data_IF_175477604111
#
_entry.id   IF_175477604111
#
_cell.length_a   1.000
_cell.length_b   1.000
_cell.length_c   1.000
_cell.angle_alpha   90.00
_cell.angle_beta   90.00
_cell.angle_gamma   90.00
#
_symmetry.space_group_name_H-M   'P 1'
#
loop_
_entity.id
_entity.type
_entity.pdbx_description
1 polymer ?
#
# COMPACT_ATOMS: atom_id res chain seq x y z
N UNK A 1 18.35 6.50 -2.19
CA UNK A 1 16.83 6.23 -3.00
C UNK A 1 15.71 6.11 -1.83
N UNK A 2 15.76 4.99 -1.27
CA UNK A 2 14.87 4.86 -0.20
C UNK A 2 14.27 5.83 0.43
N UNK A 3 14.52 6.87 1.14
CA UNK A 3 14.07 7.54 1.45
C UNK A 3 12.86 8.89 0.50
N UNK A 4 13.68 9.02 -0.92
CA UNK A 4 12.79 9.33 -2.07
C UNK A 4 11.83 8.42 -2.11
N UNK A 5 11.84 7.09 -2.42
CA UNK A 5 10.49 5.95 -2.48
C UNK A 5 9.64 5.92 -1.36
N UNK A 6 9.92 6.66 -0.11
CA UNK A 6 9.29 6.75 1.46
C UNK A 6 8.42 7.67 1.16
N UNK A 7 8.82 8.66 0.74
CA UNK A 7 8.74 10.17 0.52
C UNK A 7 7.32 10.37 -0.68
N UNK A 8 7.75 9.86 -1.59
CA UNK A 8 7.01 9.65 -3.10
C UNK A 8 5.95 8.62 -2.58
N UNK A 9 5.57 7.41 -2.07
CA UNK A 9 4.65 6.55 -0.80
C UNK A 9 3.57 7.37 0.19
N UNK A 10 4.37 8.09 0.81
CA UNK A 10 3.34 8.81 1.37
C UNK A 10 2.93 10.25 1.17
N UNK A 11 3.39 10.92 0.10
CA UNK A 11 2.66 11.72 -0.32
C UNK A 11 1.69 11.46 -1.30
N UNK A 12 1.82 10.12 -2.23
CA UNK A 12 0.84 9.54 -2.96
C UNK A 12 -0.30 9.36 -2.25
N UNK A 13 -0.11 8.41 -1.24
CA UNK A 13 -0.99 7.82 -0.41
C UNK A 13 -1.85 8.99 0.37
N UNK A 14 -0.99 9.84 0.89
CA UNK A 14 -2.08 11.03 1.59
C UNK A 14 -2.71 12.16 0.42
N UNK A 15 -2.19 12.62 -0.32
CA UNK A 15 -2.55 13.32 -1.47
C UNK A 15 -3.80 12.16 -1.97
N UNK A 16 -4.35 11.39 -2.39
CA UNK A 16 -5.00 10.39 -3.10
C UNK A 16 -5.96 10.25 -2.18
N UNK A 17 -5.48 10.01 -0.92
CA UNK A 17 -6.60 9.53 0.38
C UNK A 17 -7.45 11.25 0.81
N UNK A 18 -6.47 12.07 0.66
CA UNK A 18 -7.41 13.27 1.35
C UNK A 18 -8.43 13.44 -0.17
N UNK A 19 -7.94 13.31 -1.37
CA UNK A 19 -8.81 13.57 -2.28
C UNK A 19 -9.97 12.67 -2.63
N UNK A 20 -9.76 11.24 -2.41
CA UNK A 20 -10.37 10.06 -2.55
C UNK A 20 -11.65 10.60 -1.36
N UNK A 21 -11.08 10.54 -0.09
CA UNK A 21 -11.97 11.18 0.92
C UNK A 21 -13.12 12.28 0.97
N UNK A 22 -12.23 13.70 0.39
CA UNK A 22 -13.36 14.72 -0.71
C UNK A 22 -14.53 14.11 -0.95
N UNK A 23 -13.47 13.65 -2.19
CA UNK A 23 -15.16 12.95 -3.13
C UNK A 23 -16.00 11.75 -2.35
N UNK A 24 -15.38 11.13 -1.41
CA UNK A 24 -16.32 10.34 -0.28
C UNK A 24 -17.69 11.19 0.28
N UNK A 25 -16.58 11.86 1.00
CA UNK A 25 -17.58 12.97 1.60
C UNK A 25 -18.86 13.71 1.24
N UNK A 26 -18.73 13.74 -0.17
CA UNK A 26 -19.81 14.72 -1.13
C UNK A 26 -20.88 13.68 -1.17
N UNK A 27 -20.76 12.16 -1.34
CA UNK A 27 -21.40 11.19 -2.48
C UNK A 27 -22.07 10.79 -1.05
N UNK A 28 -21.12 10.05 -0.05
CA UNK A 28 -21.93 9.40 0.88
C UNK A 28 -21.58 10.08 2.57
N UNK A 29 -22.74 9.14 3.03
CA UNK A 29 -23.62 9.53 4.52
C UNK A 29 -22.29 9.88 5.68
N UNK A 30 -21.92 11.36 6.02
CA UNK A 30 -21.59 12.01 7.35
C UNK A 30 -20.68 10.59 8.35
N UNK A 31 -21.36 9.33 8.87
CA UNK A 31 -21.40 8.38 10.17
C UNK A 31 -20.07 7.87 9.08
N UNK A 32 -19.94 7.86 8.20
CA UNK A 32 -18.36 7.15 7.70
C UNK A 32 -17.17 7.59 7.76
N UNK A 33 -17.02 8.88 7.96
CA UNK A 33 -16.39 9.84 7.69
C UNK A 33 -14.31 10.29 8.56
N UNK A 34 -15.31 9.61 10.50
CA UNK A 34 -14.74 9.46 11.35
C UNK A 34 -13.55 7.99 11.16
N UNK A 35 -14.19 7.12 10.32
CA UNK A 35 -13.12 5.93 10.40
C UNK A 35 -12.46 5.92 8.55
N UNK A 36 -12.95 6.86 7.91
CA UNK A 36 -11.86 7.15 6.64
C UNK A 36 -10.24 7.06 6.60
N UNK A 37 -10.04 7.97 7.77
CA UNK A 37 -8.46 7.98 8.15
C UNK A 37 -7.63 6.68 8.41
N UNK A 38 -8.33 5.24 8.85
CA UNK A 38 -7.81 4.49 9.35
C UNK A 38 -7.32 3.70 8.35
N UNK A 39 -8.12 3.99 6.74
CA UNK A 39 -7.38 3.07 5.97
C UNK A 39 -6.53 3.91 5.19
N UNK A 40 -5.93 5.01 4.52
CA UNK A 40 -4.71 5.85 4.39
C UNK A 40 -3.70 5.56 5.87
N UNK A 41 -4.06 5.78 6.73
CA UNK A 41 -3.27 5.29 7.78
C UNK A 41 -2.85 3.68 7.57
N UNK A 42 -3.46 2.93 7.45
CA UNK A 42 -3.04 1.47 7.56
C UNK A 42 -2.11 1.44 5.98
N UNK A 43 -2.42 2.10 5.09
CA UNK A 43 -1.93 1.73 3.74
C UNK A 43 -0.37 2.30 3.75
N UNK A 44 -0.23 3.66 4.71
CA UNK A 44 1.08 4.06 4.97
C UNK A 44 2.04 3.53 6.05
N UNK A 45 1.51 2.50 6.46
CA UNK A 45 2.13 1.73 7.85
C UNK A 45 2.79 0.45 6.83
N UNK A 46 1.69 -0.10 6.12
CA UNK A 46 2.20 -1.09 5.10
C UNK A 46 3.45 -1.26 3.89
N UNK A 47 3.03 0.53 3.34
CA UNK A 47 4.13 1.17 2.70
C UNK A 47 5.53 1.03 3.13
N UNK A 48 5.69 1.86 4.62
CA UNK A 48 6.55 2.02 5.40
C UNK A 48 7.50 0.52 5.58
N UNK A 49 6.42 -0.34 5.87
CA UNK A 49 6.81 -2.01 6.23
C UNK A 49 7.68 -2.35 5.28
N UNK A 50 7.00 -2.32 3.55
CA UNK A 50 7.15 -2.87 2.50
C UNK A 50 8.70 -2.00 2.28
N UNK A 51 8.80 -0.64 2.84
CA UNK A 51 10.29 -0.16 2.26
C UNK A 51 11.39 -0.85 3.13
N UNK A 52 11.26 -0.95 4.34
CA UNK A 52 12.57 -1.47 5.04
C UNK A 52 12.38 -2.89 4.72
N UNK A 53 11.58 -3.60 4.64
CA UNK A 53 11.46 -5.27 3.96
C UNK A 53 12.80 -4.84 2.99
N UNK A 54 12.27 -4.51 2.20
CA UNK A 54 13.13 -3.86 0.70
C UNK A 54 14.57 -4.03 0.66
N UNK A 55 14.58 -3.10 1.89
CA UNK A 55 15.96 -2.43 2.42
C UNK A 55 16.73 -3.85 2.94
N UNK A 56 16.63 -4.50 3.83
CA UNK A 56 17.21 -5.42 4.15
C UNK A 56 17.23 -7.10 3.34
N UNK A 57 16.53 -7.09 2.43
CA UNK A 57 16.90 -8.04 1.35
C UNK A 57 17.64 -7.94 0.44
N UNK A 58 18.37 -6.61 0.08
CA UNK A 58 19.36 -5.83 -0.94
C UNK A 58 20.52 -6.39 -0.51
N UNK A 59 20.91 -6.74 0.27
CA UNK A 59 22.12 -8.15 0.02
C UNK A 59 22.16 -9.72 -0.03
N UNK A 60 20.88 -9.82 0.41
CA UNK A 60 20.78 -11.46 -0.20
C UNK A 60 20.39 -12.13 -1.56
N UNK A 61 21.54 -12.41 -2.36
CA UNK A 61 21.82 -12.22 -3.42
C UNK A 61 21.30 -13.48 -4.45
N UNK A 62 20.53 -14.63 -3.35
CA UNK A 62 20.18 -16.45 -4.27
C UNK A 62 18.76 -16.16 -4.01
N UNK A 63 17.98 -15.70 -3.46
CA UNK A 63 16.62 -16.20 -3.51
C UNK A 63 15.71 -14.72 -3.48
N UNK A 64 15.90 -13.59 -4.51
CA UNK A 64 15.67 -12.10 -4.32
C UNK A 64 14.16 -12.45 -4.45
N UNK A 65 13.71 -13.44 -6.01
CA UNK A 65 12.57 -13.57 -6.10
C UNK A 65 11.54 -14.11 -5.53
N UNK A 66 11.49 -15.14 -5.05
CA UNK A 66 11.10 -16.18 -4.30
C UNK A 66 10.45 -15.15 -2.41
N UNK A 67 11.62 -14.67 -2.27
CA UNK A 67 11.64 -13.33 -1.52
C UNK A 67 10.69 -12.34 -1.66
N UNK A 68 10.41 -12.02 -2.63
CA UNK A 68 10.16 -10.96 -3.42
C UNK A 68 8.16 -11.56 -3.74
N UNK A 69 8.05 -12.72 -4.20
CA UNK A 69 6.69 -13.29 -4.44
C UNK A 69 6.25 -13.34 -2.76
N UNK A 70 7.04 -14.08 -2.38
CA UNK A 70 6.38 -14.29 -0.48
C UNK A 70 5.73 -12.99 -0.04
N UNK A 71 6.50 -11.88 0.30
CA UNK A 71 6.38 -10.75 0.45
C UNK A 71 5.12 -10.12 -0.45
N UNK A 72 4.77 -10.15 -1.74
CA UNK A 72 3.56 -9.90 -1.88
C UNK A 72 2.56 -10.60 -1.73
N UNK A 73 2.54 -11.73 -1.37
CA UNK A 73 1.49 -12.91 -0.59
C UNK A 73 1.21 -12.57 0.64
N UNK A 74 1.92 -12.17 1.51
CA UNK A 74 1.74 -12.07 2.60
C UNK A 74 1.13 -10.45 3.17
N UNK A 75 1.52 -9.71 2.08
CA UNK A 75 1.16 -8.52 2.09
C UNK A 75 -0.48 -8.62 1.39
N UNK A 76 -0.76 -9.13 0.21
CA UNK A 76 -2.31 -9.59 0.12
C UNK A 76 -2.92 -10.03 1.15
N UNK A 77 -2.24 -10.95 2.26
CA UNK A 77 -2.96 -11.50 3.53
C UNK A 77 -3.14 -10.40 4.67
N UNK A 78 -2.69 -9.80 4.60
CA UNK A 78 -2.80 -8.54 5.76
C UNK A 78 -3.55 -7.64 5.20
N UNK A 79 -3.83 -6.94 3.76
CA UNK A 79 -4.39 -6.30 3.54
C UNK A 79 -5.75 -6.67 3.79
N UNK A 80 -5.65 -8.27 3.57
CA UNK A 80 -7.40 -8.85 3.33
C UNK A 80 -7.76 -8.89 4.60
N UNK A 81 -6.66 -9.12 5.64
CA UNK A 81 -7.25 -9.40 7.52
C UNK A 81 -7.61 -7.48 7.72
N UNK A 82 -6.86 -7.25 7.22
CA UNK A 82 -7.63 -5.40 7.77
C UNK A 82 -8.56 -4.97 7.18
N UNK A 83 -9.41 -5.36 5.88
CA UNK A 83 -10.18 -5.79 5.41
C UNK A 83 -11.43 -5.94 6.35
N UNK A 84 -11.26 -7.25 6.33
CA UNK A 84 -12.48 -8.16 7.53
C UNK A 84 -13.07 -7.67 8.81
N UNK A 85 -11.53 -7.11 9.44
CA UNK A 85 -11.13 -6.60 10.88
C UNK A 85 -12.44 -5.10 10.36
N UNK A 86 -12.24 -4.27 9.31
CA UNK A 86 -12.57 -3.23 9.04
C UNK A 86 -14.11 -3.18 8.66
N UNK A 87 -14.28 -4.52 8.24
CA UNK A 87 -15.80 -4.39 7.73
C UNK A 87 -16.70 -5.34 9.08
N UNK A 88 -15.87 -6.50 10.06
CA UNK A 88 -16.37 -6.94 11.58
C UNK A 88 -17.05 -5.50 12.30
N UNK A 89 -15.33 -4.49 12.25
CA UNK A 89 -15.85 -3.16 13.22
C UNK A 89 -17.26 -1.75 12.50
N UNK A 90 -17.16 -1.82 11.22
CA UNK A 90 -18.35 -1.32 10.42
C UNK A 90 -19.50 -1.79 10.30
N UNK A 91 -20.30 -2.17 11.32
CA UNK A 91 -21.73 -2.34 11.47
C UNK A 91 -22.74 -1.07 11.25
N UNK A 92 -23.47 -0.84 10.60
CA UNK A 92 -23.74 -2.26 9.04
C UNK A 92 -22.86 -1.92 7.81
N UNK A 93 -22.22 -3.09 7.15
CA UNK A 93 -21.29 -3.15 5.88
C UNK A 93 -21.60 -2.44 5.01
N UNK A 94 -20.84 -1.36 4.76
CA UNK A 94 -22.03 0.20 3.46
C UNK A 94 -20.68 -0.02 2.60
N UNK A 95 -21.42 -0.36 1.33
CA UNK A 95 -20.90 -0.30 0.21
C UNK A 95 -19.67 0.75 0.04
N UNK A 96 -19.32 1.96 0.53
CA UNK A 96 -19.05 3.06 0.86
C UNK A 96 -17.31 2.43 0.94
N UNK A 97 -16.93 1.69 2.61
CA UNK A 97 -16.14 1.21 2.81
C UNK A 97 -15.26 0.19 2.40
N UNK A 98 -15.77 -0.72 1.69
CA UNK A 98 -15.22 -1.54 0.39
C UNK A 98 -14.68 -0.69 -0.81
N UNK A 99 -15.63 0.01 -1.45
CA UNK A 99 -15.19 0.69 -2.59
C UNK A 99 -14.08 2.18 -2.29
N UNK A 100 -13.76 2.31 -1.05
CA UNK A 100 -13.08 3.37 -0.80
C UNK A 100 -11.74 2.40 -0.19
N UNK A 101 -11.66 1.16 0.57
CA UNK A 101 -10.57 0.50 0.58
C UNK A 101 -9.90 -0.42 -1.21
N UNK A 102 -10.64 -0.60 -1.98
CA UNK A 102 -11.03 -0.87 -2.74
C UNK A 102 -10.13 0.40 -3.79
N UNK A 103 -10.37 1.46 -4.08
CA UNK A 103 -9.32 2.34 -4.58
C UNK A 103 -8.21 2.68 -4.06
N UNK A 104 -7.98 2.72 -2.74
CA UNK A 104 -7.08 2.97 -2.21
C UNK A 104 -5.63 2.17 -2.34
N UNK A 105 -6.41 0.55 -2.32
CA UNK A 105 -5.77 -0.72 -2.39
C UNK A 105 -4.69 -0.62 -3.97
N UNK A 106 -5.99 -0.23 -4.98
CA UNK A 106 -5.56 -0.22 -6.41
C UNK A 106 -4.34 0.71 -6.39
N UNK A 107 -4.37 2.22 -5.80
CA UNK A 107 -3.55 2.98 -6.26
C UNK A 107 -1.97 2.32 -5.28
N UNK A 108 -2.34 1.83 -4.06
CA UNK A 108 -1.24 0.67 -3.22
C UNK A 108 -0.54 -0.14 -4.41
N UNK A 109 -1.37 -0.43 -4.70
CA UNK A 109 -1.07 -1.71 -5.77
C UNK A 109 -0.28 -1.59 -7.00
N UNK A 110 -0.45 0.13 -7.47
CA UNK A 110 0.00 0.32 -8.67
C UNK A 110 1.70 0.90 -7.98
N UNK A 111 1.91 1.51 -7.02
CA UNK A 111 2.67 2.24 -6.39
C UNK A 111 3.83 0.82 -6.43
N UNK A 112 3.50 -0.09 -5.52
CA UNK A 112 4.44 -0.88 -4.84
C UNK A 112 4.94 -2.00 -6.24
N UNK A 113 4.26 -1.82 -7.66
CA UNK A 113 4.58 -2.66 -8.60
C UNK A 113 5.67 -1.45 -9.32
N UNK A 114 5.39 -0.42 -9.42
CA UNK A 114 6.43 0.50 -9.68
C UNK A 114 7.92 1.01 -9.33
N UNK A 115 7.24 0.58 -7.25
CA UNK A 115 9.02 0.48 -6.94
C UNK A 115 9.80 -0.47 -7.29
N UNK A 116 8.88 -1.99 -7.15
CA UNK A 116 9.78 -3.17 -7.67
C UNK A 116 10.97 -2.75 -9.18
N UNK A 117 9.78 -2.35 -9.98
CA UNK A 117 10.71 -2.00 -11.92
C UNK A 117 11.27 -0.98 -11.69
N UNK A 118 11.20 0.04 -10.79
CA UNK A 118 12.33 1.08 -10.29
C UNK A 118 13.40 0.76 -9.91
N UNK A 119 13.39 -0.31 -8.69
CA UNK A 119 14.63 -0.96 -8.09
C UNK A 119 15.10 -1.59 -8.97
N UNK A 120 14.66 -2.57 -9.65
CA UNK A 120 15.03 -3.80 -10.88
C UNK A 120 16.02 -3.13 -12.06
N UNK A 121 15.09 -1.96 -12.64
CA UNK A 121 15.98 -0.88 -13.53
C UNK A 121 17.32 -0.20 -13.02
N UNK A 122 16.94 -0.22 -11.84
CA UNK A 122 18.20 0.39 -10.64
C UNK A 122 19.76 -0.53 -11.05
N UNK A 123 19.17 -1.74 -10.51
CA UNK A 123 20.27 -2.79 -10.48
C UNK A 123 20.80 -3.61 -11.76
N UNK A 124 20.07 -2.95 -12.85
CA UNK A 124 20.47 -3.26 -14.16
C UNK A 124 21.29 -2.43 -14.89
N UNK A 125 21.13 -1.10 -14.42
CA UNK A 125 22.25 -0.03 -14.92
C UNK A 125 23.61 -0.36 -14.33
N UNK A 126 23.30 -0.59 -12.80
CA UNK A 126 24.66 -0.90 -12.13
C UNK A 126 25.25 -2.27 -12.29
N UNK A 127 24.98 -2.78 -13.65
CA UNK A 127 25.68 -4.26 -13.27
C UNK A 127 25.49 -5.41 -12.45
N UNK A 128 24.99 -5.41 -11.63
CA UNK A 128 24.31 -6.26 -10.41
C UNK A 128 23.31 -7.11 -11.16
N UNK A 129 23.22 -7.74 -11.87
CA UNK A 129 23.02 -9.39 -12.38
C UNK A 129 22.77 -10.38 -11.81
N UNK A 130 21.67 -10.37 -10.87
CA UNK A 130 21.13 -12.03 -10.15
C UNK A 130 20.07 -11.66 -10.47
#
# INVERSE_FOLDING_TARGET
MIIKMLTIHATVILSVGTIWGLIMYFFIPQWWFPAYPVIPATFLAIGLLETLILNKNRNRNKKVLNSMLIQRLVRWGIVLVVLVLLIRLARPPKISLIISFMGMFMVYSFLSIWFLMSENRSRKDTGDQL
#
